data_IF_417878666214
#
_entry.id   IF_417878666214
#
_cell.length_a   1.000
_cell.length_b   1.000
_cell.length_c   1.000
_cell.angle_alpha   90.00
_cell.angle_beta   90.00
_cell.angle_gamma   90.00
#
_symmetry.space_group_name_H-M   'P 1'
#
loop_
_entity.id
_entity.type
_entity.pdbx_description
1 polymer ?
#
# COMPACT_ATOMS: atom_id res chain seq x y z
N UNK A 1 -7.11 6.48 -14.07
CA UNK A 1 -6.70 5.83 -12.97
C UNK A 1 -5.58 6.42 -12.11
N UNK A 2 -5.32 5.94 -11.17
CA UNK A 2 -4.41 6.32 -10.63
C UNK A 2 -3.77 5.06 -10.56
N UNK A 3 -3.81 4.00 -11.20
CA UNK A 3 -2.53 2.43 -11.23
C UNK A 3 -1.26 3.19 -12.21
N UNK A 4 -0.07 2.98 -11.77
CA UNK A 4 1.20 3.35 -12.48
C UNK A 4 1.59 1.57 -13.36
N UNK A 5 0.55 0.81 -12.81
CA UNK A 5 0.76 -0.89 -14.29
C UNK A 5 0.00 -0.74 -15.20
N UNK A 6 0.04 0.81 -15.78
CA UNK A 6 -0.49 0.79 -17.19
C UNK A 6 0.13 0.21 -18.29
N UNK A 7 -0.17 -0.78 -19.04
CA UNK A 7 0.56 -1.19 -20.49
C UNK A 7 -0.54 -1.11 -21.32
N UNK A 8 0.35 0.34 -22.04
CA UNK A 8 -0.17 0.30 -23.08
C UNK A 8 -0.60 1.92 -23.39
N UNK A 9 -0.56 2.14 -24.74
CA UNK A 9 -0.71 3.53 -25.05
C UNK A 9 -1.90 4.33 -25.46
N UNK A 10 -3.20 3.56 -24.66
CA UNK A 10 -4.44 4.25 -24.23
C UNK A 10 -4.36 4.83 -23.32
N UNK A 11 -4.23 4.01 -22.42
CA UNK A 11 -4.00 4.02 -20.81
C UNK A 11 -3.53 5.40 -20.18
N UNK A 12 -2.29 5.43 -20.92
CA UNK A 12 -1.92 6.92 -21.07
C UNK A 12 -2.34 8.55 -21.24
N UNK A 13 -3.43 8.42 -22.00
CA UNK A 13 -4.22 9.56 -22.50
C UNK A 13 -5.20 9.79 -21.27
N UNK A 14 -5.59 8.77 -20.29
CA UNK A 14 -6.67 8.93 -19.38
C UNK A 14 -6.05 9.32 -17.38
N UNK A 15 -4.58 9.44 -17.82
CA UNK A 15 -4.23 9.72 -16.52
C UNK A 15 -4.53 11.11 -15.93
N UNK A 16 -4.61 11.30 -14.87
CA UNK A 16 -5.31 12.53 -14.03
C UNK A 16 -4.20 13.05 -13.99
N UNK A 17 -3.91 14.55 -14.65
CA UNK A 17 -3.08 15.42 -14.52
C UNK A 17 -2.57 15.76 -13.10
N UNK A 18 -3.03 15.41 -12.10
CA UNK A 18 -2.79 15.90 -10.56
C UNK A 18 -1.85 14.49 -10.06
N UNK A 19 -2.04 13.63 -11.08
CA UNK A 19 -1.34 12.40 -10.76
C UNK A 19 0.34 12.45 -11.11
N UNK A 20 1.54 12.30 -10.23
CA UNK A 20 2.66 11.82 -10.42
C UNK A 20 2.86 10.72 -10.21
N UNK A 21 3.90 9.84 -11.26
CA UNK A 21 4.01 8.57 -10.69
C UNK A 21 5.78 8.59 -10.50
N UNK A 22 6.16 7.95 -9.35
CA UNK A 22 7.64 8.00 -8.91
C UNK A 22 8.13 6.42 -9.41
N UNK A 23 9.66 6.37 -9.81
CA UNK A 23 10.35 5.12 -9.80
C UNK A 23 9.72 4.18 -8.84
N UNK A 24 10.50 2.78 -9.30
CA UNK A 24 10.19 1.88 -8.04
C UNK A 24 11.52 1.21 -8.38
N UNK A 25 12.32 0.21 -7.42
CA UNK A 25 13.37 -0.40 -7.39
C UNK A 25 13.17 -1.85 -8.26
N UNK A 26 12.84 -1.90 -9.51
CA UNK A 26 11.86 -2.76 -10.27
C UNK A 26 13.50 -4.31 -10.25
N UNK A 27 14.30 -3.31 -10.51
CA UNK A 27 16.03 -4.40 -11.33
C UNK A 27 16.74 -4.68 -9.91
N UNK A 28 16.44 -4.05 -8.98
CA UNK A 28 17.30 -4.13 -7.87
C UNK A 28 16.49 -5.22 -6.90
N UNK A 29 15.07 -5.12 -7.35
CA UNK A 29 14.06 -6.42 -6.68
C UNK A 29 13.76 -7.66 -7.46
N UNK A 30 14.20 -7.57 -8.16
CA UNK A 30 13.68 -8.74 -9.27
C UNK A 30 13.88 -10.11 -8.72
N UNK A 31 15.19 -10.58 -8.27
CA UNK A 31 15.22 -11.79 -7.50
C UNK A 31 15.38 -11.97 -6.00
N UNK A 32 15.93 -12.59 -5.18
CA UNK A 32 15.76 -12.90 -3.69
C UNK A 32 17.50 -12.15 -3.64
N UNK A 33 18.49 -12.74 -4.67
CA UNK A 33 20.22 -12.10 -4.46
C UNK A 33 19.80 -10.48 -4.63
N UNK A 34 19.17 -10.11 -5.45
CA UNK A 34 19.06 -8.27 -5.99
C UNK A 34 18.71 -8.12 -4.23
N UNK A 35 17.53 -8.48 -3.77
CA UNK A 35 17.04 -7.52 -2.43
C UNK A 35 18.38 -7.65 -1.37
N UNK A 36 18.88 -8.34 -0.86
CA UNK A 36 20.03 -8.26 -0.29
C UNK A 36 21.39 -7.70 -0.93
N UNK A 37 21.44 -7.08 -1.58
CA UNK A 37 22.10 -5.46 -2.36
C UNK A 37 21.94 -4.69 -1.57
N UNK A 38 22.54 -3.71 -1.36
CA UNK A 38 22.64 -2.41 -0.77
C UNK A 38 21.62 -1.75 -1.77
N UNK A 39 20.54 -0.95 -2.02
CA UNK A 39 20.13 -0.15 -2.68
C UNK A 39 20.54 1.17 -2.84
N UNK A 40 20.89 2.05 -3.57
CA UNK A 40 21.38 3.55 -4.21
C UNK A 40 20.09 4.05 -3.70
N UNK A 41 19.61 4.90 -2.68
CA UNK A 41 18.66 5.97 -2.44
C UNK A 41 18.68 6.91 -3.34
N UNK A 42 19.94 7.43 -3.62
CA UNK A 42 19.96 8.62 -3.85
C UNK A 42 19.05 8.98 -4.87
N UNK A 43 18.97 8.32 -6.09
CA UNK A 43 18.02 8.81 -7.48
C UNK A 43 16.42 8.63 -7.01
N UNK A 44 15.97 7.95 -6.07
CA UNK A 44 14.80 7.73 -5.86
C UNK A 44 14.49 9.11 -5.05
N UNK A 45 15.27 9.38 -4.16
CA UNK A 45 14.88 10.62 -3.17
C UNK A 45 15.29 11.62 -3.81
N UNK A 46 16.12 12.33 -4.80
CA UNK A 46 16.13 13.17 -6.10
C UNK A 46 14.95 13.46 -6.60
N UNK A 47 14.34 12.32 -6.82
CA UNK A 47 12.97 12.79 -7.83
C UNK A 47 12.19 12.85 -6.88
N UNK A 48 11.81 12.81 -5.72
CA UNK A 48 11.04 12.77 -4.60
C UNK A 48 11.04 14.23 -4.52
N UNK A 49 12.07 14.75 -4.47
CA UNK A 49 12.64 16.44 -3.72
C UNK A 49 12.30 17.65 -5.20
N UNK A 50 12.36 16.22 -6.44
CA UNK A 50 12.75 17.33 -7.29
C UNK A 50 10.55 17.37 -7.65
N UNK A 51 10.07 17.10 -7.62
CA UNK A 51 8.19 16.74 -7.45
C UNK A 51 8.43 18.00 -6.09
N UNK A 52 8.42 17.85 -4.96
CA UNK A 52 8.42 18.74 -4.18
C UNK A 52 9.09 19.95 -4.34
N UNK A 53 9.91 20.62 -4.67
CA UNK A 53 10.45 21.49 -5.45
C UNK A 53 9.41 21.90 -6.47
N UNK A 54 8.63 21.25 -7.62
CA UNK A 54 8.04 21.74 -8.19
C UNK A 54 6.42 21.85 -8.19
N UNK A 55 5.83 21.10 -6.89
CA UNK A 55 4.22 21.26 -7.01
C UNK A 55 4.32 21.93 -5.17
N UNK A 56 5.18 21.71 -4.79
CA UNK A 56 5.34 22.48 -3.13
C UNK A 56 4.20 21.71 -2.71
N UNK A 57 3.39 22.30 -1.69
CA UNK A 57 2.35 22.38 -0.75
C UNK A 57 0.89 21.01 -1.17
N UNK A 58 1.14 21.23 -2.73
CA UNK A 58 0.45 20.99 -3.46
C UNK A 58 0.27 18.79 -3.39
N UNK A 59 1.58 19.10 -3.10
CA UNK A 59 1.98 17.09 -2.94
C UNK A 59 1.19 16.68 -1.46
N UNK A 60 -0.29 15.76 -1.31
CA UNK A 60 -0.93 15.96 -0.62
C UNK A 60 -0.91 14.47 -0.08
N UNK A 61 -0.20 13.74 -0.72
CA UNK A 61 -0.23 11.90 -0.84
C UNK A 61 0.55 11.35 -1.57
N UNK A 62 1.12 10.44 -0.91
CA UNK A 62 2.32 9.50 -1.53
C UNK A 62 1.38 8.18 -1.59
N UNK A 63 1.17 7.26 -2.81
CA UNK A 63 0.36 6.22 -2.30
C UNK A 63 1.21 5.24 -3.54
N UNK A 64 1.46 3.71 -2.67
CA UNK A 64 1.94 2.76 -2.91
C UNK A 64 1.29 1.60 -2.73
N UNK A 65 1.53 0.24 -3.36
CA UNK A 65 1.44 -0.52 -2.54
C UNK A 65 3.08 -1.11 -1.87
N UNK A 66 2.74 -2.08 -0.72
CA UNK A 66 4.52 -2.38 -0.20
C UNK A 66 5.36 -3.42 -1.09
N UNK A 67 4.34 -3.95 -1.90
CA UNK A 67 5.30 -4.30 -3.01
C UNK A 67 4.58 -4.56 -4.06
N UNK A 68 5.41 -4.44 -5.58
CA UNK A 68 3.92 -4.25 -6.59
C UNK A 68 3.71 -5.61 -6.96
N UNK A 69 2.45 -5.72 -6.64
CA UNK A 69 1.72 -7.09 -7.21
C UNK A 69 1.27 -7.80 -7.94
N UNK A 70 0.29 -6.89 -8.40
CA UNK A 70 -0.23 -6.74 -9.93
C UNK A 70 1.07 -6.32 -10.93
N UNK A 71 2.33 -5.70 -10.76
CA UNK A 71 3.10 -5.58 -11.34
C UNK A 71 4.20 -6.77 -11.68
N UNK A 72 4.25 -7.69 -10.94
CA UNK A 72 4.77 -8.99 -11.06
C UNK A 72 5.67 -9.55 -9.37
N UNK A 73 4.70 -9.13 -8.40
CA UNK A 73 5.44 -9.49 -7.39
C UNK A 73 7.29 -9.07 -6.93
N UNK A 74 6.96 -7.75 -7.17
CA UNK A 74 8.24 -6.85 -6.93
C UNK A 74 8.09 -6.27 -4.99
N UNK A 75 9.21 -7.06 -4.67
CA UNK A 75 9.51 -6.62 -2.85
C UNK A 75 10.26 -6.24 -2.86
N UNK A 76 10.47 -4.41 -2.86
CA UNK A 76 11.63 -3.82 -2.45
C UNK A 76 12.18 -3.80 -1.37
N UNK A 77 13.16 -2.94 -1.32
CA UNK A 77 14.74 -3.00 -0.13
C UNK A 77 13.48 -2.22 1.00
N UNK A 78 13.76 -2.70 2.48
CA UNK A 78 13.31 -2.23 3.32
C UNK A 78 13.34 -0.56 3.62
N UNK A 79 14.91 -0.31 3.30
CA UNK A 79 15.34 0.72 3.08
C UNK A 79 14.27 1.71 2.32
N UNK A 80 13.80 1.33 0.68
CA UNK A 80 13.01 2.05 0.13
C UNK A 80 11.90 2.47 0.83
N UNK A 81 11.35 1.80 1.26
CA UNK A 81 9.78 2.02 1.92
C UNK A 81 10.04 3.28 2.87
N UNK A 82 11.18 2.85 3.99
CA UNK A 82 11.57 3.85 4.92
C UNK A 82 11.80 5.08 4.60
N UNK A 83 12.42 5.10 3.13
CA UNK A 83 12.60 6.54 2.87
C UNK A 83 11.44 7.24 2.16
N UNK A 84 10.59 6.39 1.52
CA UNK A 84 9.17 7.14 1.17
C UNK A 84 8.80 7.81 2.35
N UNK A 85 8.59 6.90 3.55
CA UNK A 85 7.95 7.12 4.47
C UNK A 85 8.24 8.90 5.63
N UNK A 86 9.88 8.46 5.42
CA UNK A 86 10.31 9.55 6.26
C UNK A 86 10.73 10.51 4.98
N UNK A 87 10.69 10.43 3.95
CA UNK A 87 10.03 12.03 2.97
C UNK A 87 8.46 12.71 3.39
N UNK A 88 7.80 11.70 2.93
CA UNK A 88 6.49 11.88 3.37
C UNK A 88 6.44 12.74 4.87
N UNK A 89 7.25 12.07 5.94
CA UNK A 89 6.87 12.80 7.24
C UNK A 89 7.73 14.11 7.37
N UNK A 90 8.83 14.42 6.84
CA UNK A 90 9.38 15.59 6.26
C UNK A 90 8.72 17.06 5.63
N UNK A 91 7.97 15.94 4.89
CA UNK A 91 7.17 17.30 4.38
C UNK A 91 5.47 17.51 3.86
N UNK A 92 5.10 16.85 5.28
CA UNK A 92 3.77 16.89 5.51
C UNK A 92 2.80 16.71 4.75
N UNK A 93 3.13 15.24 3.49
CA UNK A 93 2.66 14.19 3.08
C UNK A 93 1.98 13.34 3.60
N UNK A 94 0.87 13.12 3.36
CA UNK A 94 0.24 11.80 3.44
C UNK A 94 0.27 10.31 2.60
N UNK A 95 1.27 9.72 3.98
CA UNK A 95 1.68 8.00 3.62
C UNK A 95 0.36 7.23 3.37
N UNK A 96 0.64 6.79 2.14
CA UNK A 96 -0.72 6.01 2.02
C UNK A 96 -0.38 4.43 1.21
N UNK A 97 -0.91 3.15 2.54
CA UNK A 97 0.32 2.20 2.08
C UNK A 97 -1.68 1.51 0.94
N UNK A 98 -1.44 1.09 -0.20
CA UNK A 98 -2.05 -0.13 -0.95
C UNK A 98 -2.07 -1.61 -0.51
N UNK A 99 -2.79 -1.83 0.34
CA UNK A 99 -2.02 -3.16 1.24
C UNK A 99 -3.50 -4.18 0.31
N UNK A 100 -4.13 -4.08 -0.71
CA UNK A 100 -5.49 -4.93 -0.89
C UNK A 100 -4.76 -6.49 -1.32
N UNK A 101 -3.84 -6.23 -1.89
CA UNK A 101 -3.14 -7.03 -1.77
C UNK A 101 -2.09 -8.10 -1.14
N UNK A 102 -1.22 -7.09 -0.11
CA UNK A 102 -0.57 -7.56 0.54
C UNK A 102 -1.02 -7.77 2.37
N UNK A 103 -2.02 -7.40 2.59
CA UNK A 103 -2.64 -7.56 3.61
C UNK A 103 -2.84 -9.19 4.19
N UNK A 104 -3.88 -8.91 5.15
CA UNK A 104 -3.81 -10.51 5.67
C UNK A 104 -3.18 -11.89 5.86
N UNK A 105 -2.00 -11.84 6.34
CA UNK A 105 -0.79 -12.77 6.46
C UNK A 105 -0.32 -13.06 4.43
N UNK A 106 -0.22 -11.95 4.00
CA UNK A 106 0.16 -12.77 2.43
C UNK A 106 2.00 -12.57 2.78
N UNK A 107 2.19 -12.24 2.96
CA UNK A 107 3.89 -11.69 3.35
C UNK A 107 4.15 -12.30 5.04
N UNK A 108 3.17 -13.15 5.24
CA UNK A 108 3.71 -13.54 7.09
C UNK A 108 3.30 -12.96 8.03
N UNK A 109 3.03 -11.36 8.00
CA UNK A 109 2.36 -10.26 8.71
C UNK A 109 1.17 -10.19 8.40
N UNK A 110 -0.01 -9.74 9.54
CA UNK A 110 -0.87 -9.12 9.34
C UNK A 110 -1.38 -8.55 7.87
N UNK A 111 0.22 -7.61 8.24
CA UNK A 111 -0.32 -6.33 7.24
C UNK A 111 1.11 -6.06 6.87
N UNK A 112 1.98 -6.13 5.63
CA UNK A 112 3.06 -5.85 4.91
C UNK A 112 3.95 -4.70 5.48
N UNK A 113 2.99 -3.70 5.84
CA UNK A 113 4.24 -2.78 6.12
C UNK A 113 4.71 -2.60 7.47
N UNK A 114 4.61 -3.40 8.06
CA UNK A 114 4.98 -4.31 9.23
C UNK A 114 6.38 -4.61 9.21
N UNK A 115 6.62 -5.43 8.18
CA UNK A 115 7.97 -6.01 7.76
C UNK A 115 8.68 -4.96 7.29
N UNK A 116 8.79 -3.75 6.90
CA UNK A 116 9.46 -2.68 6.27
C UNK A 116 9.73 -1.88 8.00
N UNK A 117 8.91 -1.99 8.74
CA UNK A 117 9.05 -0.80 9.94
C UNK A 117 8.62 0.19 10.02
N UNK A 118 7.80 0.70 8.74
CA UNK A 118 6.86 2.10 8.64
C UNK A 118 5.71 1.89 9.17
N UNK A 119 5.26 3.21 9.19
CA UNK A 119 3.90 3.35 9.81
C UNK A 119 3.19 4.29 8.95
N UNK A 120 1.91 3.60 8.14
CA UNK A 120 1.29 4.89 7.33
C UNK A 120 0.53 5.77 7.91
N UNK A 121 -0.20 6.83 7.30
CA UNK A 121 -1.35 7.33 7.83
C UNK A 121 -2.56 6.97 7.02
N UNK A 122 -2.72 5.80 6.21
CA UNK A 122 -3.51 5.45 5.75
C UNK A 122 -3.60 3.84 4.97
N UNK A 123 -4.19 3.05 4.76
CA UNK A 123 -4.31 1.66 4.44
C UNK A 123 -5.01 1.52 3.72
N UNK A 124 -5.24 0.54 2.45
CA UNK A 124 -6.68 0.28 1.70
C UNK A 124 -6.34 -1.00 2.17
N UNK A 125 -7.58 -1.83 2.26
CA UNK A 125 -7.39 -3.35 2.35
C UNK A 125 -8.52 -3.90 2.00
N UNK A 126 -8.48 -5.18 1.28
CA UNK A 126 -9.67 -5.74 0.58
C UNK A 126 -8.84 -7.24 0.29
N UNK A 127 -9.45 -8.03 -0.67
CA UNK A 127 -9.41 -9.59 -1.11
C UNK A 127 -9.33 -10.19 0.23
N UNK A 128 -8.31 -10.44 1.26
CA UNK A 128 -8.14 -10.97 2.20
C UNK A 128 -9.21 -10.73 3.25
N UNK A 129 -9.24 -9.46 3.27
CA UNK A 129 -10.20 -8.97 4.41
C UNK A 129 -11.80 -9.56 4.03
N UNK A 130 -11.92 -9.83 2.96
CA UNK A 130 -13.15 -10.54 2.92
C UNK A 130 -13.19 -12.29 2.65
N UNK A 131 -12.30 -12.53 2.34
CA UNK A 131 -11.72 -13.74 2.21
C UNK A 131 -12.70 -14.64 1.07
N UNK A 132 -13.27 -13.59 0.30
CA UNK A 132 -13.82 -14.65 -1.18
C UNK A 132 -15.23 -13.03 -1.41
N UNK A 133 -15.69 -12.97 -0.23
CA UNK A 133 -16.63 -11.79 -0.21
C UNK A 133 -15.76 -10.04 -0.58
N UNK A 134 -16.54 -9.72 -2.02
CA UNK A 134 -16.54 -8.52 -2.14
C UNK A 134 -16.52 -7.42 -1.51
N UNK A 135 -15.52 -7.19 -0.45
CA UNK A 135 -15.61 -6.64 0.51
C UNK A 135 -14.29 -5.62 0.83
N UNK A 136 -14.10 -4.44 0.95
CA UNK A 136 -12.87 -3.73 0.81
C UNK A 136 -12.95 -2.49 2.05
N UNK A 137 -12.21 -1.60 2.60
CA UNK A 137 -12.05 -0.88 3.94
C UNK A 137 -10.50 0.12 3.65
N UNK A 138 -10.91 1.18 4.30
CA UNK A 138 -9.46 1.87 4.10
C UNK A 138 -9.58 2.17 5.98
N UNK A 139 -8.39 2.44 6.64
CA UNK A 139 -8.57 2.24 7.79
C UNK A 139 -6.76 3.41 7.57
N UNK A 140 -6.98 4.18 8.97
CA UNK A 140 -5.73 5.23 8.98
C UNK A 140 -6.37 6.30 10.76
N UNK A 141 -5.48 6.99 10.01
CA UNK A 141 -5.65 8.48 11.73
C UNK A 141 -6.93 9.16 11.46
N UNK A 142 -7.22 9.15 12.58
CA UNK A 142 -8.57 9.45 13.31
C UNK A 142 -8.54 11.40 12.68
N UNK A 143 -8.06 11.88 12.68
CA UNK A 143 -7.84 13.45 12.65
C UNK A 143 -7.45 13.17 11.15
N UNK A 144 -7.53 12.17 10.16
CA UNK A 144 -7.04 12.39 8.33
C UNK A 144 -8.74 12.56 8.07
N UNK A 145 -9.67 11.10 8.33
CA UNK A 145 -11.15 11.16 9.05
C UNK A 145 -11.87 12.28 9.34
N UNK A 146 -11.46 12.51 10.50
CA UNK A 146 -12.24 13.65 11.00
C UNK A 146 -12.18 15.01 10.24
N UNK A 147 -11.43 15.22 8.63
CA UNK A 147 -12.03 16.20 8.03
C UNK A 147 -12.78 16.01 6.94
N UNK A 148 -13.61 14.95 6.34
CA UNK A 148 -14.47 14.43 6.22
C UNK A 148 -15.90 14.79 6.61
N UNK A 149 -16.81 15.61 5.84
CA UNK A 149 -17.98 15.90 6.03
C UNK A 149 -18.85 15.31 6.05
N UNK A 150 -20.35 15.26 6.10
CA UNK A 150 -21.28 14.76 6.33
C UNK A 150 -21.30 13.99 4.79
N UNK A 151 -21.63 12.05 4.08
CA UNK A 151 -21.63 12.06 3.13
C UNK A 151 -20.38 12.32 2.19
N UNK A 152 -19.42 12.54 2.64
CA UNK A 152 -18.13 11.94 2.10
C UNK A 152 -17.51 10.97 2.58
N UNK A 153 -17.25 10.11 1.22
CA UNK A 153 -16.68 8.79 1.77
C UNK A 153 -17.34 7.81 1.46
N UNK A 154 -18.68 8.04 1.70
CA UNK A 154 -19.88 6.98 1.76
C UNK A 154 -20.64 6.61 0.43
N UNK A 155 -21.27 5.04 0.31
CA UNK A 155 -21.96 4.76 -0.37
C UNK A 155 -23.06 4.14 -0.22
N UNK A 156 -24.12 3.77 -1.34
CA UNK A 156 -25.08 2.70 -0.69
C UNK A 156 -25.04 1.69 -0.26
N UNK A 157 -23.60 1.33 -0.43
CA UNK A 157 -23.14 -0.47 0.22
C UNK A 157 -22.64 -0.44 1.00
N UNK A 158 -21.98 0.06 1.49
CA UNK A 158 -20.97 0.78 2.42
C UNK A 158 -21.59 0.32 3.80
N UNK A 159 -20.95 -1.16 4.59
CA UNK A 159 -21.29 -1.24 5.89
C UNK A 159 -22.55 -2.75 5.78
N UNK A 160 -22.59 -2.94 4.57
CA UNK A 160 -23.56 -3.93 4.22
C UNK A 160 -23.09 -5.17 5.34
N UNK A 161 -24.48 -5.84 5.97
CA UNK A 161 -24.33 -6.98 7.00
C UNK A 161 -23.66 -7.70 6.61
N UNK A 162 -23.95 -8.72 5.40
CA UNK A 162 -22.93 -9.78 4.80
C UNK A 162 -21.49 -9.53 4.85
N UNK A 163 -20.99 -8.45 4.04
CA UNK A 163 -19.91 -7.99 3.97
C UNK A 163 -18.87 -7.78 5.39
N UNK A 164 -20.09 -7.09 6.00
CA UNK A 164 -19.45 -7.26 7.80
C UNK A 164 -19.35 -8.61 8.49
N UNK A 165 -20.39 -9.38 8.21
CA UNK A 165 -20.12 -10.79 8.48
C UNK A 165 -18.71 -11.39 8.10
N UNK A 166 -18.60 -11.36 7.22
CA UNK A 166 -17.31 -12.25 6.06
C UNK A 166 -16.47 -11.45 6.83
N UNK A 167 -16.25 -10.15 7.10
CA UNK A 167 -14.70 -9.30 7.55
C UNK A 167 -14.55 -9.43 9.13
N UNK A 168 -15.99 -10.35 9.99
CA UNK A 168 -15.56 -10.30 11.34
C UNK A 168 -15.51 -11.59 11.24
N UNK A 169 -15.75 -13.05 10.51
CA UNK A 169 -15.19 -14.49 10.52
C UNK A 169 -14.07 -14.24 10.15
N UNK A 170 -13.15 -13.93 9.16
CA UNK A 170 -12.04 -13.49 8.85
C UNK A 170 -11.29 -12.43 10.34
N UNK A 171 -11.53 -11.85 10.72
CA UNK A 171 -11.02 -11.93 11.91
C UNK A 171 -10.98 -12.76 12.74
N UNK A 172 -12.10 -13.22 13.26
CA UNK A 172 -12.21 -13.95 13.81
C UNK A 172 -10.80 -15.78 14.02
N UNK A 173 -10.83 -16.01 13.00
CA UNK A 173 -10.26 -17.19 12.09
C UNK A 173 -8.41 -16.52 12.77
N UNK A 174 -8.38 -15.18 12.31
CA UNK A 174 -6.93 -14.82 12.39
C UNK A 174 -6.77 -14.66 14.11
N UNK A 175 -7.81 -14.34 15.05
CA UNK A 175 -7.63 -14.54 16.48
C UNK A 175 -7.48 -15.76 17.32
N UNK A 176 -8.32 -16.51 16.58
CA UNK A 176 -8.49 -18.07 17.26
C UNK A 176 -7.23 -19.00 16.61
N UNK A 177 -7.58 -19.01 15.72
CA UNK A 177 -6.00 -19.73 15.22
C UNK A 177 -4.43 -19.45 14.81
N UNK A 178 -3.49 -20.43 14.69
CA UNK A 178 -1.81 -19.95 14.48
C UNK A 178 -1.91 -19.89 12.44
N UNK A 179 -3.23 -19.24 12.00
CA UNK A 179 -2.89 -19.07 10.12
C UNK A 179 -1.63 -18.39 10.02
N UNK A 180 -1.17 -16.97 10.58
CA UNK A 180 0.25 -16.45 10.68
C UNK A 180 1.57 -17.39 9.95
N UNK A 181 1.59 -18.03 11.70
CA UNK A 181 2.39 -18.56 11.66
C UNK A 181 2.67 -20.35 10.58
N UNK A 182 1.63 -20.87 10.14
CA UNK A 182 1.11 -21.60 9.63
C UNK A 182 1.35 -21.00 7.92
N UNK A 183 1.34 -20.11 7.70
CA UNK A 183 1.36 -18.81 6.46
C UNK A 183 3.24 -18.62 6.43
N UNK A 184 4.08 -18.53 7.34
CA UNK A 184 5.12 -18.67 7.57
C UNK A 184 6.12 -20.05 7.21
N UNK A 185 5.52 -20.97 7.86
CA UNK A 185 5.68 -22.25 7.95
C UNK A 185 5.78 -22.97 5.78
N UNK A 186 4.73 -22.49 5.54
CA UNK A 186 4.31 -22.88 4.19
C UNK A 186 5.32 -21.88 3.13
N UNK A 187 5.77 -20.90 3.29
CA UNK A 187 6.62 -19.92 2.69
C UNK A 187 7.95 -20.77 2.59
N UNK A 188 8.28 -21.29 3.79
CA UNK A 188 10.11 -21.95 4.62
C UNK A 188 10.43 -23.21 3.62
N UNK A 189 9.36 -23.58 3.21
CA UNK A 189 8.93 -24.74 2.54
C UNK A 189 9.39 -25.04 0.92
#
# INVERSE_FOLDING_TARGET
>A
GLSGAVTGSEADKERDPRVRFISFPKEECRSLEARTEPLDLAPYRAELEALKAEFGDRLCVLITEPYLGGGGSYHPQKEYMQMLAQFCQENDILFFLDEVQANFGRTGSMYAFSEYGVEPDLVSLGKGLGNGMPVDAVVGRADVFARLTFGEGSDTWSGHPLGCAAVLATLDEFEQTDVLAQGKRLSAA
#
